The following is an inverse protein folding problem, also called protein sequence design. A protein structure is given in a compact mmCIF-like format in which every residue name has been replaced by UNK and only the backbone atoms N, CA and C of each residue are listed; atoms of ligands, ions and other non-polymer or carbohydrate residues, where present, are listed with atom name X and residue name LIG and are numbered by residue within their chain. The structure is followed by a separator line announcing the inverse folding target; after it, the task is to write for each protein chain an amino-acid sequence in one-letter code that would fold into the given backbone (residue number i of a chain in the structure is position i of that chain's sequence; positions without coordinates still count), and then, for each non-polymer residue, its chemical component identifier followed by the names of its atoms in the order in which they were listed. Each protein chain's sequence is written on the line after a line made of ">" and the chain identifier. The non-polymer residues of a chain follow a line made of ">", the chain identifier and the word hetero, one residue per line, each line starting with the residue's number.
data_IF_362130861637
#
_entry.id   IF_362130861637
#
_cell.length_a   1.000
_cell.length_b   1.000
_cell.length_c   1.000
_cell.angle_alpha   90.00
_cell.angle_beta   90.00
_cell.angle_gamma   90.00
#
_symmetry.space_group_name_H-M   'P 1'
#
loop_
_entity.id
_entity.type
_entity.pdbx_description
1 polymer ?
#
# COMPACT_ATOMS: atom_id res chain seq x y z
N UNK A 1 23.95 9.33 -11.28
CA UNK A 1 23.93 7.80 -11.92
C UNK A 1 22.88 6.83 -11.69
N UNK A 2 22.29 5.96 -13.07
CA UNK A 2 21.24 5.39 -12.97
C UNK A 2 21.27 3.83 -11.67
N UNK A 3 19.76 4.08 -11.22
CA UNK A 3 20.25 3.10 -9.46
C UNK A 3 20.27 1.57 -10.13
N UNK A 4 20.77 1.18 -10.98
CA UNK A 4 20.35 -0.27 -11.52
C UNK A 4 20.87 -1.52 -10.80
N UNK A 5 21.68 -0.89 -10.19
CA UNK A 5 22.43 -1.98 -9.07
C UNK A 5 21.52 -1.93 -7.94
N UNK A 6 20.75 -1.21 -7.62
CA UNK A 6 20.54 -0.40 -5.70
C UNK A 6 19.00 -1.08 -5.93
N UNK A 7 19.12 -2.15 -4.78
CA UNK A 7 18.12 -2.64 -4.21
C UNK A 7 17.12 -1.74 -3.56
N UNK A 8 15.94 -1.87 -3.72
CA UNK A 8 14.57 -0.93 -3.26
C UNK A 8 14.48 -0.62 -1.68
N UNK A 9 14.19 0.26 -1.21
CA UNK A 9 14.96 0.72 0.18
C UNK A 9 13.52 0.12 0.82
N UNK A 10 13.82 -0.38 2.14
CA UNK A 10 12.44 -1.60 3.00
C UNK A 10 11.73 -0.12 3.09
N UNK A 11 10.49 -0.71 3.46
CA UNK A 11 9.36 0.14 3.77
C UNK A 11 9.26 0.05 5.55
N UNK A 12 9.38 -1.01 6.15
CA UNK A 12 9.14 -1.01 7.42
C UNK A 12 10.36 -2.02 8.04
N UNK A 13 10.20 -2.36 9.58
CA UNK A 13 11.62 -3.11 9.71
C UNK A 13 10.41 -4.00 10.64
N UNK A 14 10.91 -5.23 10.34
CA UNK A 14 9.82 -6.63 11.36
C UNK A 14 10.57 -7.31 11.88
N UNK A 15 9.95 -7.49 13.24
CA UNK A 15 10.76 -8.70 14.04
C UNK A 15 9.78 -9.72 14.74
N UNK A 16 10.35 -10.64 14.78
CA UNK A 16 9.99 -11.99 15.17
C UNK A 16 9.87 -11.82 16.80
N UNK A 17 8.07 -11.99 17.14
CA UNK A 17 8.13 -12.08 18.93
C UNK A 17 7.90 -13.45 19.08
N UNK A 18 7.87 -14.36 18.11
CA UNK A 18 8.12 -15.44 18.91
C UNK A 18 9.03 -16.55 17.80
N UNK A 19 9.01 -18.04 18.12
CA UNK A 19 9.78 -18.88 17.09
C UNK A 19 9.34 -18.73 15.66
N UNK A 20 9.48 -18.31 14.16
CA UNK A 20 8.89 -18.12 13.70
C UNK A 20 9.53 -18.70 12.15
N UNK A 21 9.39 -19.75 11.37
CA UNK A 21 9.85 -20.20 10.12
C UNK A 21 9.91 -19.29 8.69
N UNK A 22 10.28 -18.47 7.77
CA UNK A 22 9.88 -18.01 6.65
C UNK A 22 10.97 -18.64 5.89
N UNK A 23 9.89 -18.26 4.10
CA UNK A 23 10.64 -18.50 3.05
C UNK A 23 11.68 -17.26 2.73
N UNK A 24 12.63 -17.64 2.05
CA UNK A 24 13.16 -16.46 1.32
C UNK A 24 13.27 -16.18 0.29
N UNK A 25 13.19 -15.12 -0.61
CA UNK A 25 13.51 -14.89 -2.10
C UNK A 25 13.97 -13.89 -2.47
N UNK A 26 15.47 -14.49 -3.07
CA UNK A 26 15.94 -12.88 -3.46
C UNK A 26 15.90 -12.39 -4.74
N UNK A 27 16.69 -11.18 -4.51
CA UNK A 27 16.22 -10.05 -6.05
C UNK A 27 16.27 -10.54 -6.54
N UNK A 28 17.74 -11.26 -7.06
CA UNK A 28 18.08 -11.95 -8.57
C UNK A 28 16.91 -13.25 -9.03
N UNK A 29 16.44 -14.17 -7.60
CA UNK A 29 15.36 -15.03 -8.06
C UNK A 29 14.01 -14.11 -8.71
N UNK A 30 13.73 -13.06 -8.00
CA UNK A 30 12.54 -12.56 -8.31
C UNK A 30 12.50 -11.88 -9.50
N UNK A 31 13.48 -11.27 -9.84
CA UNK A 31 14.11 -10.52 -11.15
C UNK A 31 13.79 -11.65 -12.28
N UNK A 32 14.83 -12.88 -12.06
CA UNK A 32 14.43 -14.19 -13.37
C UNK A 32 12.92 -14.32 -13.15
N UNK A 33 12.48 -14.40 -12.73
CA UNK A 33 10.82 -14.95 -12.81
C UNK A 33 9.75 -14.06 -13.16
N UNK A 34 10.36 -12.85 -12.67
CA UNK A 34 9.45 -11.25 -13.36
C UNK A 34 9.42 -11.45 -14.91
N UNK A 35 10.70 -11.42 -15.31
CA UNK A 35 11.34 -11.36 -16.79
C UNK A 35 10.65 -12.61 -17.45
N UNK A 36 11.05 -13.86 -17.06
CA UNK A 36 10.77 -15.08 -17.34
C UNK A 36 9.44 -15.31 -17.55
N UNK A 37 8.42 -15.16 -17.13
CA UNK A 37 7.12 -15.09 -16.55
C UNK A 37 6.01 -13.46 -17.01
N UNK A 38 6.99 -12.57 -17.97
CA UNK A 38 6.25 -11.50 -17.95
C UNK A 38 4.62 -11.35 -18.10
N UNK A 39 4.15 -11.91 -19.34
CA UNK A 39 2.78 -12.50 -19.12
C UNK A 39 2.11 -12.72 -18.59
N UNK A 40 2.46 -13.41 -17.90
CA UNK A 40 1.59 -14.01 -16.52
C UNK A 40 1.50 -12.85 -15.92
N UNK A 41 2.15 -12.02 -15.84
CA UNK A 41 1.92 -11.28 -14.42
C UNK A 41 1.39 -9.23 -15.04
N UNK A 42 1.25 -9.61 -16.60
CA UNK A 42 0.40 -8.88 -17.10
C UNK A 42 -1.30 -8.79 -17.29
N UNK A 43 -1.69 -10.51 -16.73
CA UNK A 43 -2.70 -10.99 -16.72
C UNK A 43 -3.23 -10.40 -15.47
N UNK A 44 -4.65 -9.74 -15.73
CA UNK A 44 -5.65 -9.14 -14.61
C UNK A 44 -5.92 -9.60 -13.52
N UNK A 45 -6.17 -10.87 -13.78
CA UNK A 45 -6.01 -11.69 -12.61
C UNK A 45 -5.08 -11.75 -11.19
N UNK A 46 -3.82 -11.90 -11.89
CA UNK A 46 -2.84 -12.09 -11.03
C UNK A 46 -2.04 -10.78 -10.75
N UNK A 47 -2.50 -9.56 -11.37
CA UNK A 47 -2.40 -8.57 -11.24
C UNK A 47 -3.44 -8.10 -9.69
N UNK A 48 -4.79 -8.12 -9.66
CA UNK A 48 -5.78 -8.52 -8.55
C UNK A 48 -5.07 -8.55 -7.16
N UNK A 49 -4.41 -10.54 -7.22
CA UNK A 49 -4.20 -10.85 -6.50
C UNK A 49 -2.85 -9.93 -5.83
N UNK A 50 -2.02 -10.03 -6.39
CA UNK A 50 -0.81 -9.26 -6.32
C UNK A 50 -1.36 -8.18 -5.44
N UNK A 51 -2.23 -6.71 -5.61
CA UNK A 51 -2.67 -5.68 -5.00
C UNK A 51 -3.23 -6.05 -3.91
N UNK A 52 -4.23 -7.28 -3.26
CA UNK A 52 -4.73 -7.32 -2.55
C UNK A 52 -3.98 -7.97 -1.62
N UNK A 53 -2.74 -8.64 -1.78
CA UNK A 53 -1.99 -8.59 -0.48
C UNK A 53 -0.99 -8.40 -0.07
N UNK A 54 -0.74 -6.91 -1.33
CA UNK A 54 0.11 -5.44 -0.83
C UNK A 54 -0.45 -4.80 0.31
N UNK A 55 0.45 -4.81 1.39
CA UNK A 55 0.31 -3.86 2.31
C UNK A 55 0.07 -2.24 2.12
N UNK A 56 1.02 -1.80 0.58
CA UNK A 56 0.54 -0.26 0.21
C UNK A 56 -0.55 -0.36 -0.39
N UNK A 57 -1.29 -1.47 -1.13
CA UNK A 57 -2.81 -0.94 -2.06
C UNK A 57 -3.44 -1.21 -0.68
N UNK A 58 -3.32 -2.33 -0.08
CA UNK A 58 -4.38 -2.32 0.83
C UNK A 58 -4.70 -0.90 2.03
N UNK A 59 -3.41 -0.32 2.78
CA UNK A 59 -3.19 1.10 3.22
C UNK A 59 -4.06 1.95 2.29
N UNK A 60 -3.70 2.19 0.97
CA UNK A 60 -4.24 2.96 0.06
C UNK A 60 -6.03 2.82 0.35
N UNK A 61 -6.23 1.88 -0.24
CA UNK A 61 -7.57 1.24 -0.20
C UNK A 61 -8.55 2.32 1.08
N UNK A 62 -8.15 1.43 2.44
CA UNK A 62 -8.71 1.80 3.59
C UNK A 62 -9.37 3.57 3.81
N UNK A 63 -7.50 4.11 3.28
CA UNK A 63 -7.71 5.53 3.51
C UNK A 63 -9.18 6.09 3.00
N UNK A 64 -8.65 5.65 1.10
CA UNK A 64 -9.86 6.17 0.72
C UNK A 64 -10.79 6.07 0.49
N UNK A 65 -11.44 4.67 1.19
CA UNK A 65 -12.56 4.35 1.49
C UNK A 65 -13.01 5.59 3.01
N UNK A 66 -12.50 5.64 3.86
CA UNK A 66 -12.10 6.64 4.99
C UNK A 66 -12.58 7.97 4.82
N UNK A 67 -11.65 8.00 3.64
CA UNK A 67 -12.04 9.82 3.28
C UNK A 67 -13.18 10.06 2.83
N UNK A 68 -14.05 8.63 1.54
CA UNK A 68 -15.01 9.19 1.11
C UNK A 68 -16.37 9.11 2.08
N UNK A 69 -15.89 8.21 3.40
CA UNK A 69 -16.99 8.49 4.15
C UNK A 69 -16.95 9.00 4.96
N UNK A 70 -16.02 9.92 5.46
CA UNK A 70 -16.01 11.36 6.26
C UNK A 70 -16.68 12.33 4.97
N UNK A 71 -16.37 11.96 4.23
CA UNK A 71 -16.90 13.17 3.12
C UNK A 71 -18.35 13.04 2.81
N UNK A 72 -18.89 11.68 3.12
CA UNK A 72 -20.65 11.37 2.39
C UNK A 72 -20.91 11.92 4.17
N UNK A 73 -20.66 12.22 5.52
CA UNK A 73 -21.30 12.39 6.71
C UNK A 73 -21.29 13.55 6.77
N UNK A 74 -19.93 14.50 6.53
CA UNK A 74 -20.70 15.60 6.28
C UNK A 74 -21.20 16.34 5.44
N UNK A 75 -21.95 15.55 4.18
CA UNK A 75 -22.99 16.08 3.42
C UNK A 75 -24.07 15.68 3.87
N UNK A 76 -24.84 14.58 4.68
CA UNK A 76 -25.34 14.07 4.89
C UNK A 76 -26.26 14.60 6.36
N UNK A 77 -25.58 15.12 7.35
CA UNK A 77 -25.58 15.13 8.63
C UNK A 77 -25.55 16.96 9.01
N UNK A 78 -25.34 17.46 7.81
CA UNK A 78 -25.07 18.98 8.52
C UNK A 78 -23.98 18.53 9.57
N UNK A 79 -23.78 19.98 10.23
CA UNK A 79 -22.28 20.84 10.87
C UNK A 79 -22.54 19.97 12.39
N UNK A 80 -22.99 18.42 12.05
CA UNK A 80 -22.79 18.05 13.87
C UNK A 80 -21.68 18.16 14.43
N UNK A 81 -21.44 18.40 15.40
CA UNK A 81 -20.64 19.30 16.80
C UNK A 81 -19.71 17.81 16.49
N UNK A 82 -18.62 17.77 16.02
CA UNK A 82 -17.86 16.37 15.91
C UNK A 82 -17.47 16.19 17.42
N UNK A 83 -17.96 15.61 18.14
CA UNK A 83 -17.24 14.94 19.19
C UNK A 83 -16.08 15.04 18.61
N UNK A 84 -15.03 15.34 19.71
CA UNK A 84 -13.87 15.95 19.28
C UNK A 84 -12.99 14.89 19.31
N UNK A 85 -12.81 13.77 18.54
CA UNK A 85 -12.01 12.56 18.14
C UNK A 85 -10.52 13.19 18.33
N UNK A 86 -9.60 12.86 19.00
CA UNK A 86 -8.65 13.69 19.02
C UNK A 86 -7.92 14.15 17.84
N UNK A 87 -7.41 15.33 17.31
CA UNK A 87 -6.96 15.30 15.96
C UNK A 87 -5.93 14.36 15.23
N UNK A 88 -5.53 13.74 16.23
CA UNK A 88 -4.18 12.56 16.30
C UNK A 88 -5.17 11.70 14.96
N UNK A 89 -6.11 10.90 15.26
CA UNK A 89 -6.54 10.21 13.54
C UNK A 89 -6.84 10.50 12.32
N UNK A 90 -7.71 12.17 12.55
CA UNK A 90 -7.16 12.78 11.07
C UNK A 90 -6.34 12.93 10.69
N UNK A 91 -5.41 13.58 11.57
CA UNK A 91 -3.81 13.99 11.24
C UNK A 91 -2.85 12.56 10.78
N UNK A 92 -2.99 11.20 11.22
CA UNK A 92 -2.65 10.31 10.83
C UNK A 92 -3.41 9.92 9.34
N UNK A 93 -4.61 10.32 9.43
CA UNK A 93 -5.03 9.52 7.96
C UNK A 93 -4.68 10.49 6.76
N UNK A 94 -4.70 11.96 6.93
CA UNK A 94 -3.87 12.68 6.03
C UNK A 94 -2.31 12.62 6.22
N UNK A 95 -1.64 12.53 7.19
CA UNK A 95 -0.19 11.73 6.85
C UNK A 95 -0.16 10.51 5.46
N UNK A 96 -1.21 9.37 5.77
CA UNK A 96 -1.54 8.30 5.31
C UNK A 96 -1.71 8.52 3.67
N UNK A 97 -2.54 9.94 3.69
CA UNK A 97 -2.88 10.41 2.40
C UNK A 97 -2.22 11.03 1.86
N UNK A 98 -1.16 12.05 2.21
CA UNK A 98 0.28 12.55 1.88
C UNK A 98 1.31 11.21 1.28
N UNK A 99 1.45 10.22 2.19
CA UNK A 99 2.28 9.21 1.88
C UNK A 99 1.69 8.38 0.43
N UNK A 100 0.40 8.22 0.89
CA UNK A 100 -0.24 7.07 -0.15
C UNK A 100 -1.19 7.66 -2.03
N UNK A 101 -1.41 8.95 -1.32
CA UNK A 101 -2.10 9.57 -2.20
C UNK A 101 -1.52 10.69 -3.44
N UNK A 102 -0.69 10.76 -2.63
CA UNK A 102 0.87 11.66 -4.01
C UNK A 102 1.09 10.86 -4.99
N UNK A 103 1.31 9.34 -4.95
CA UNK A 103 1.80 8.63 -6.04
C UNK A 103 0.62 7.38 -5.54
N UNK A 104 0.00 7.50 -6.59
CA UNK A 104 -1.32 6.04 -6.66
C UNK A 104 -0.27 4.92 -7.00
N UNK A 105 -0.03 3.91 -5.98
CA UNK A 105 0.70 2.84 -5.77
C UNK A 105 1.18 2.11 -7.50
N UNK A 106 2.15 2.38 -8.15
CA UNK A 106 2.75 2.38 -9.38
C UNK A 106 2.59 0.59 -9.43
N UNK A 107 1.73 0.09 -10.36
CA UNK A 107 2.24 -1.01 -10.70
C UNK A 107 3.47 -1.31 -11.59
N UNK A 108 3.95 -1.44 -11.14
CA UNK A 108 5.49 -2.30 -11.62
C UNK A 108 5.58 -3.06 -12.16
N UNK A 109 4.50 -3.90 -12.83
CA UNK A 109 3.88 -4.80 -13.56
C UNK A 109 3.54 -4.12 -14.82
N UNK A 110 3.58 -3.05 -15.68
CA UNK A 110 3.35 -2.13 -16.68
C UNK A 110 4.70 -2.46 -17.46
#
# INVERSE_FOLDING_TARGET
>A
RPFIDRLPASSATFVCLESTEAFGLDAQNLRYITDHFRYKFANERLKRTARYYSSNWRTWAAVNIQLAYRRYRQRTRGPVTPVRDNGGTERKLLQYAAMFMSIRPHDHLE
#
